data_IF_238653596398
#
_entry.id   IF_238653596398
#
_cell.length_a   1.000
_cell.length_b   1.000
_cell.length_c   1.000
_cell.angle_alpha   90.00
_cell.angle_beta   90.00
_cell.angle_gamma   90.00
#
_symmetry.space_group_name_H-M   'P 1'
#
loop_
_entity.id
_entity.type
_entity.pdbx_description
1 polymer ?
#
# COMPACT_ATOMS: atom_id res chain seq x y z
N UNK A 1 11.12 35.23 -32.85
CA UNK A 1 10.32 34.09 -31.75
C UNK A 1 9.20 33.61 -31.86
N UNK A 2 8.45 34.21 -33.39
CA UNK A 2 7.27 32.77 -33.49
C UNK A 2 7.30 31.95 -34.33
N UNK A 3 8.52 31.49 -34.85
CA UNK A 3 8.77 30.25 -35.59
C UNK A 3 9.07 28.50 -34.72
N UNK A 4 9.34 28.86 -32.89
CA UNK A 4 9.99 28.14 -32.33
C UNK A 4 8.45 27.18 -31.41
N UNK A 5 7.88 28.35 -31.16
CA UNK A 5 6.66 27.76 -30.90
C UNK A 5 5.51 26.83 -31.75
N UNK A 6 5.26 27.03 -32.73
CA UNK A 6 4.57 26.77 -33.77
C UNK A 6 5.69 25.18 -34.14
N UNK A 7 6.80 24.69 -33.74
CA UNK A 7 7.52 23.21 -34.15
C UNK A 7 6.99 22.85 -32.57
N UNK A 8 7.02 23.61 -31.61
CA UNK A 8 6.66 22.33 -30.26
C UNK A 8 5.59 22.58 -30.18
N UNK A 9 4.52 23.08 -30.83
CA UNK A 9 3.21 23.17 -30.28
C UNK A 9 2.27 21.94 -29.49
N UNK A 10 2.93 20.79 -29.77
CA UNK A 10 2.19 19.08 -28.85
C UNK A 10 2.83 19.60 -27.73
N UNK A 11 4.15 20.26 -27.25
CA UNK A 11 4.16 20.38 -25.87
C UNK A 11 3.16 21.48 -25.04
N UNK A 12 2.48 22.08 -25.94
CA UNK A 12 1.71 23.39 -25.47
C UNK A 12 -0.17 22.90 -25.34
N UNK A 13 -0.02 21.89 -26.38
CA UNK A 13 -1.12 20.98 -26.50
C UNK A 13 -2.10 19.87 -25.26
N UNK A 14 -0.69 19.28 -25.23
CA UNK A 14 -0.83 17.86 -24.48
C UNK A 14 -0.46 18.61 -22.69
N UNK A 15 0.35 19.41 -22.50
CA UNK A 15 0.66 20.19 -21.35
C UNK A 15 -0.83 20.70 -20.30
N UNK A 16 -0.77 19.90 -19.49
CA UNK A 16 -2.07 20.39 -18.26
C UNK A 16 -1.59 21.26 -17.31
N UNK A 17 -0.51 21.80 -17.25
CA UNK A 17 0.09 22.84 -16.01
C UNK A 17 0.52 24.20 -16.55
N UNK A 18 -0.62 25.35 -16.51
CA UNK A 18 0.32 26.70 -16.93
C UNK A 18 1.59 27.05 -16.58
N UNK A 19 2.52 27.29 -17.44
CA UNK A 19 4.04 27.56 -17.12
C UNK A 19 4.91 26.60 -16.68
N UNK A 20 4.43 25.62 -16.96
CA UNK A 20 4.88 24.45 -16.75
C UNK A 20 5.64 23.33 -18.00
N UNK A 21 5.13 24.69 -19.27
CA UNK A 21 5.62 23.98 -20.59
C UNK A 21 7.07 24.67 -20.64
N UNK A 22 8.39 23.66 -20.80
CA UNK A 22 9.41 24.16 -21.49
C UNK A 22 9.78 23.32 -22.51
N UNK A 23 9.61 24.72 -23.67
CA UNK A 23 9.83 24.48 -24.96
C UNK A 23 11.37 24.10 -25.81
N UNK A 24 12.02 23.25 -25.96
CA UNK A 24 13.64 23.25 -26.87
C UNK A 24 14.36 24.47 -27.72
N UNK A 25 15.24 24.56 -27.37
CA UNK A 25 15.70 25.57 -28.08
C UNK A 25 16.09 24.84 -29.32
N UNK A 26 15.97 23.32 -29.94
CA UNK A 26 16.07 23.26 -30.94
C UNK A 26 15.24 23.18 -31.98
N UNK A 27 15.20 22.55 -32.80
CA UNK A 27 14.40 22.72 -33.83
C UNK A 27 13.24 21.37 -33.85
N UNK A 28 12.33 21.09 -34.29
CA UNK A 28 11.95 19.70 -34.25
C UNK A 28 12.06 18.96 -34.80
N UNK A 29 13.51 18.97 -35.83
CA UNK A 29 13.89 18.21 -36.27
C UNK A 29 15.06 17.43 -35.60
N UNK A 30 15.55 18.05 -35.10
CA UNK A 30 16.97 18.07 -34.09
C UNK A 30 16.79 16.81 -32.76
N UNK A 31 15.07 17.04 -32.23
CA UNK A 31 14.52 15.52 -31.66
C UNK A 31 14.42 14.66 -32.23
N UNK A 32 15.28 13.53 -31.13
CA UNK A 32 15.66 12.38 -31.51
C UNK A 32 14.93 11.32 -30.63
N UNK A 33 14.59 11.67 -29.56
CA UNK A 33 14.69 10.69 -27.75
C UNK A 33 13.77 11.38 -27.35
N UNK A 34 12.39 10.92 -26.86
CA UNK A 34 11.49 10.67 -26.24
C UNK A 34 11.25 9.58 -24.95
N UNK A 35 11.57 10.63 -23.99
CA UNK A 35 11.37 9.84 -22.79
C UNK A 35 10.00 10.22 -21.41
N UNK A 36 9.32 9.19 -21.61
CA UNK A 36 7.94 9.24 -20.84
C UNK A 36 7.88 8.60 -19.28
N UNK A 37 7.54 9.22 -18.51
CA UNK A 37 7.52 9.14 -17.02
C UNK A 37 6.40 9.02 -16.66
N UNK A 38 5.47 7.83 -16.38
CA UNK A 38 4.36 7.11 -15.37
C UNK A 38 4.51 8.09 -14.27
N UNK A 39 3.92 8.61 -13.28
CA UNK A 39 3.40 9.64 -12.21
C UNK A 39 3.35 8.33 -11.45
N UNK A 40 2.42 7.82 -11.01
CA UNK A 40 1.52 7.37 -9.56
C UNK A 40 2.46 6.32 -9.46
N UNK A 41 3.28 6.28 -8.04
CA UNK A 41 4.14 4.63 -7.82
C UNK A 41 5.12 4.68 -9.18
N UNK A 42 5.48 5.58 -9.79
CA UNK A 42 6.29 5.37 -10.80
C UNK A 42 7.51 6.44 -10.59
N UNK A 43 7.15 7.66 -10.80
CA UNK A 43 8.16 9.13 -10.80
C UNK A 43 7.78 9.22 -9.40
N UNK A 44 6.10 9.58 -8.78
CA UNK A 44 6.12 10.07 -7.36
C UNK A 44 5.39 8.99 -6.54
N UNK A 45 5.36 8.52 -5.35
CA UNK A 45 4.56 7.64 -4.32
C UNK A 45 3.45 8.11 -3.98
N UNK A 46 2.58 8.29 -4.67
CA UNK A 46 1.29 8.16 -4.41
C UNK A 46 0.71 7.54 -3.90
N UNK A 47 -0.23 7.81 -2.88
CA UNK A 47 -1.13 7.34 -1.83
C UNK A 47 -1.73 6.22 -2.42
N UNK A 48 -1.70 4.93 -1.48
CA UNK A 48 -2.39 4.07 -1.83
C UNK A 48 -3.38 3.95 -0.18
N UNK A 49 -4.98 2.85 -0.58
CA UNK A 49 -5.19 2.49 0.61
C UNK A 49 -4.39 1.57 1.30
N UNK A 50 -4.03 2.25 2.67
CA UNK A 50 -3.81 1.36 3.74
C UNK A 50 -3.86 0.04 4.00
N UNK A 51 -3.47 -1.08 3.40
CA UNK A 51 -4.24 -2.56 3.24
C UNK A 51 -4.31 -3.25 4.75
N UNK A 52 -4.17 -2.22 5.96
CA UNK A 52 -3.58 -2.87 7.33
C UNK A 52 -5.33 -2.44 7.64
N UNK A 53 -5.97 -0.98 7.14
CA UNK A 53 -7.13 -0.44 7.56
C UNK A 53 -8.28 -1.32 6.77
N UNK A 54 -8.17 -1.76 6.22
CA UNK A 54 -9.24 -2.41 4.84
C UNK A 54 -8.93 -4.00 4.67
N UNK A 55 -10.14 -4.70 4.31
CA UNK A 55 -10.17 -5.84 4.16
C UNK A 55 -10.16 -5.68 2.87
N UNK A 56 -9.63 -7.05 1.82
CA UNK A 56 -9.75 -6.70 0.57
C UNK A 56 -10.54 -6.56 -0.53
N UNK A 57 -11.81 -6.81 0.38
CA UNK A 57 -13.19 -6.34 -0.41
C UNK A 57 -12.98 -4.68 -0.39
N UNK A 58 -12.90 -4.16 0.56
CA UNK A 58 -13.31 -2.62 0.64
C UNK A 58 -11.85 -2.23 0.27
N UNK A 59 -10.53 -2.71 0.29
CA UNK A 59 -9.25 -1.89 -0.74
C UNK A 59 -9.67 -2.39 -1.92
N UNK A 60 -10.33 -3.16 -2.66
CA UNK A 60 -10.78 -3.22 -4.34
C UNK A 60 -11.52 -2.32 -4.24
N UNK A 61 -12.64 -2.29 -3.45
CA UNK A 61 -13.79 -0.95 -3.66
C UNK A 61 -13.18 0.16 -4.10
N UNK A 62 -12.35 0.76 -3.29
CA UNK A 62 -11.53 2.05 -2.90
C UNK A 62 -11.15 2.05 -4.15
N UNK A 63 -10.28 1.08 -5.19
CA UNK A 63 -9.33 0.73 -5.83
C UNK A 63 -9.88 1.40 -7.15
N UNK A 64 -11.14 0.07 -7.21
CA UNK A 64 -11.69 0.00 -8.45
C UNK A 64 -12.47 0.26 -9.07
N UNK A 65 -12.84 1.30 -8.24
CA UNK A 65 -14.78 1.64 -8.65
C UNK A 65 -15.51 2.11 -10.12
N UNK A 66 -15.44 1.26 -10.80
CA UNK A 66 -16.70 2.01 -11.96
C UNK A 66 -18.19 2.60 -11.68
N UNK A 67 -18.53 1.80 -10.68
CA UNK A 67 -19.41 1.42 -10.17
C UNK A 67 -20.11 2.41 -9.15
N UNK A 68 -19.11 3.13 -8.50
CA UNK A 68 -19.36 4.23 -7.79
C UNK A 68 -19.27 5.57 -8.64
N UNK A 69 -20.11 6.34 -9.29
CA UNK A 69 -19.68 7.09 -10.74
C UNK A 69 -19.88 8.10 -10.50
N UNK A 70 -20.54 8.47 -9.16
CA UNK A 70 -20.63 10.35 -9.02
C UNK A 70 -19.47 10.57 -7.91
N UNK A 71 -18.27 10.64 -7.88
CA UNK A 71 -17.35 10.70 -7.45
C UNK A 71 -15.69 9.93 -7.58
N UNK A 72 -16.00 9.25 -8.27
CA UNK A 72 -14.47 8.64 -8.92
C UNK A 72 -13.60 7.69 -7.78
N UNK A 73 -12.80 6.84 -8.36
CA UNK A 73 -11.98 6.31 -7.76
C UNK A 73 -10.94 6.67 -6.73
N UNK A 74 -10.45 5.99 -5.80
CA UNK A 74 -9.29 6.56 -5.05
C UNK A 74 -8.26 7.15 -5.82
N UNK A 75 -7.82 6.84 -7.07
CA UNK A 75 -7.03 7.52 -8.33
C UNK A 75 -7.83 9.01 -8.88
N UNK A 76 -9.21 8.68 -8.99
CA UNK A 76 -9.95 10.29 -9.60
C UNK A 76 -10.06 11.18 -8.49
N UNK A 77 -9.97 10.87 -7.13
CA UNK A 77 -10.37 12.07 -6.30
C UNK A 77 -8.43 12.61 -6.01
N UNK A 78 -8.40 14.06 -5.36
CA UNK A 78 -7.84 14.77 -5.30
C UNK A 78 -7.32 14.56 -3.70
N UNK A 79 -8.09 14.32 -2.61
CA UNK A 79 -8.03 14.66 -1.36
C UNK A 79 -6.72 14.14 -0.82
N UNK A 80 -6.58 12.28 -1.24
CA UNK A 80 -5.62 11.42 -1.00
C UNK A 80 -4.55 12.42 -1.29
N UNK A 81 -4.18 13.08 -2.88
CA UNK A 81 -2.96 13.12 -2.93
C UNK A 81 -2.71 14.85 -2.27
N UNK A 82 -3.98 15.75 -1.44
CA UNK A 82 -3.69 17.22 -1.42
C UNK A 82 -3.02 16.52 0.40
N UNK A 83 -3.52 15.63 0.84
CA UNK A 83 -2.75 15.01 2.05
C UNK A 83 -1.52 15.11 2.15
N UNK A 84 -1.48 14.68 1.00
CA UNK A 84 0.15 13.95 0.93
C UNK A 84 0.93 15.51 0.75
N UNK A 85 0.66 16.00 -0.12
CA UNK A 85 0.90 17.42 -0.61
C UNK A 85 1.43 18.60 0.38
N UNK A 86 0.20 18.15 1.75
CA UNK A 86 0.75 19.22 3.00
C UNK A 86 1.60 18.47 3.98
N UNK A 87 1.87 16.69 3.85
CA UNK A 87 3.07 16.04 4.62
C UNK A 87 4.63 16.64 4.15
N UNK A 88 4.43 16.85 3.05
CA UNK A 88 5.69 17.51 1.22
C UNK A 88 6.31 18.23 2.41
N UNK A 89 5.71 19.39 3.13
CA UNK A 89 6.02 20.33 3.42
C UNK A 89 6.53 20.28 4.59
N UNK A 90 6.32 19.39 5.34
CA UNK A 90 7.06 19.26 6.93
C UNK A 90 7.90 17.78 6.43
N UNK A 91 8.23 16.92 6.03
CA UNK A 91 8.59 16.02 6.00
C UNK A 91 9.91 16.03 5.00
N UNK A 92 11.25 16.34 5.79
CA UNK A 92 12.75 16.56 5.13
C UNK A 92 12.51 15.08 3.96
N UNK A 93 11.85 13.95 3.75
CA UNK A 93 12.75 12.95 3.75
C UNK A 93 12.20 12.62 1.90
N UNK A 94 12.90 13.56 0.99
CA UNK A 94 12.57 13.41 -0.53
C UNK A 94 11.99 12.08 -1.08
N UNK A 95 13.17 11.14 -0.85
CA UNK A 95 12.85 9.15 -1.08
C UNK A 95 11.57 8.94 -0.90
N UNK A 96 10.53 9.35 0.27
CA UNK A 96 9.35 8.91 0.80
C UNK A 96 8.56 9.54 -0.27
N UNK A 97 8.69 10.56 -0.84
CA UNK A 97 7.86 11.04 -1.90
C UNK A 97 8.04 10.68 -3.44
N UNK A 98 9.16 10.87 -3.68
CA UNK A 98 9.88 10.72 -5.19
C UNK A 98 10.48 9.86 -5.28
N UNK A 99 10.46 9.09 -6.68
CA UNK A 99 11.77 7.78 -6.63
C UNK A 99 12.97 8.86 -7.47
N UNK A 100 13.60 8.54 -6.20
CA UNK A 100 14.95 9.35 -6.64
C UNK A 100 15.82 8.90 -7.83
N UNK A 101 16.20 7.44 -8.06
CA UNK A 101 16.71 7.04 -9.27
C UNK A 101 15.98 7.62 -10.38
N UNK A 102 14.51 7.67 -10.56
CA UNK A 102 13.82 8.01 -11.84
C UNK A 102 14.08 9.74 -12.08
N UNK A 103 13.63 10.26 -10.92
CA UNK A 103 14.03 11.67 -11.31
C UNK A 103 15.53 12.50 -11.70
N UNK A 104 16.66 11.34 -11.15
CA UNK A 104 17.80 11.31 -12.03
C UNK A 104 18.25 11.23 -13.51
N UNK A 105 16.94 10.30 -13.62
CA UNK A 105 16.75 9.75 -15.02
C UNK A 105 16.35 10.97 -15.64
N UNK A 106 14.98 11.70 -15.08
CA UNK A 106 14.53 12.48 -15.55
C UNK A 106 15.52 13.99 -15.99
N UNK A 107 16.19 14.24 -15.24
CA UNK A 107 17.06 15.10 -15.38
C UNK A 107 17.91 14.92 -16.23
N UNK A 108 18.18 13.89 -16.61
CA UNK A 108 19.42 13.48 -17.88
C UNK A 108 18.61 13.68 -19.15
N UNK A 109 17.30 13.23 -18.94
CA UNK A 109 16.64 13.22 -20.51
C UNK A 109 16.47 15.07 -20.46
N UNK A 110 15.95 15.60 -19.26
CA UNK A 110 15.71 17.00 -19.26
C UNK A 110 17.31 18.01 -20.14
N UNK A 111 18.20 17.35 -19.55
CA UNK A 111 19.61 18.29 -19.83
C UNK A 111 19.69 17.76 -21.25
N UNK A 112 19.35 16.85 -22.21
CA UNK A 112 19.83 16.04 -23.32
C UNK A 112 18.99 16.88 -24.52
N UNK A 113 19.36 18.26 -25.12
CA UNK A 113 19.02 19.00 -25.85
C UNK A 113 18.34 17.78 -26.80
N UNK A 114 18.64 16.98 -27.68
CA UNK A 114 17.91 16.50 -28.40
C UNK A 114 16.76 15.23 -27.87
N UNK A 115 16.66 15.51 -26.35
CA UNK A 115 15.24 14.41 -25.78
C UNK A 115 14.05 15.46 -25.72
N UNK A 116 13.44 14.85 -25.46
CA UNK A 116 11.89 15.35 -25.45
C UNK A 116 11.78 14.42 -24.38
N UNK A 117 11.67 14.75 -22.86
CA UNK A 117 10.78 14.38 -21.46
C UNK A 117 9.46 15.16 -21.32
N UNK A 118 8.64 14.29 -20.75
CA UNK A 118 7.26 14.21 -20.25
C UNK A 118 6.72 13.20 -19.17
N UNK A 119 5.85 13.99 -18.54
CA UNK A 119 5.17 12.98 -17.58
C UNK A 119 3.80 12.70 -17.91
N UNK A 120 3.67 11.59 -18.38
CA UNK A 120 2.36 11.32 -18.75
C UNK A 120 1.51 10.44 -17.48
N UNK A 121 0.08 10.81 -16.80
CA UNK A 121 -0.54 10.18 -16.01
C UNK A 121 -1.91 9.81 -16.82
N UNK A 122 -2.79 9.02 -16.30
CA UNK A 122 -4.09 8.75 -16.15
C UNK A 122 -5.26 9.47 -15.24
N UNK A 123 -4.22 10.67 -14.44
CA UNK A 123 -5.12 11.61 -13.57
C UNK A 123 -6.14 12.25 -14.46
N UNK A 124 -6.94 12.49 -13.96
CA UNK A 124 -8.12 13.81 -14.80
C UNK A 124 -7.74 15.47 -14.15
N UNK A 125 -7.12 16.19 -15.68
CA UNK A 125 -6.94 17.21 -15.97
C UNK A 125 -7.86 18.20 -15.16
N UNK A 126 -8.78 17.74 -14.86
CA UNK A 126 -9.88 18.92 -14.18
C UNK A 126 -9.92 18.38 -12.59
N UNK A 127 -9.75 17.86 -12.26
CA UNK A 127 -9.34 17.50 -10.59
C UNK A 127 -8.48 17.80 -10.30
N UNK A 128 -7.05 17.59 -11.09
CA UNK A 128 -5.40 17.33 -10.70
C UNK A 128 -4.74 18.53 -11.19
N UNK A 129 -5.17 19.33 -11.95
CA UNK A 129 -4.35 20.07 -12.79
C UNK A 129 -3.42 21.36 -11.81
N UNK A 130 -4.22 22.09 -10.52
CA UNK A 130 -3.67 22.82 -9.70
C UNK A 130 -2.64 21.98 -8.47
N UNK A 131 -3.29 21.06 -8.18
CA UNK A 131 -2.84 20.10 -7.23
C UNK A 131 -1.23 19.71 -8.15
N UNK A 132 -1.03 19.38 -9.00
CA UNK A 132 -0.08 18.96 -10.14
C UNK A 132 1.08 19.80 -9.80
N UNK A 133 0.34 21.34 -10.25
CA UNK A 133 1.23 22.71 -10.26
C UNK A 133 1.73 23.02 -9.12
N UNK A 134 1.00 22.48 -7.55
CA UNK A 134 1.17 22.81 -6.55
C UNK A 134 2.50 21.82 -5.86
N UNK A 135 2.40 20.43 -6.44
CA UNK A 135 3.13 19.54 -5.67
C UNK A 135 4.40 20.15 -6.51
N UNK A 136 4.82 19.91 -8.18
CA UNK A 136 5.89 20.07 -8.35
C UNK A 136 6.62 21.85 -8.24
N UNK A 137 5.89 22.52 -7.70
CA UNK A 137 6.49 23.97 -6.85
C UNK A 137 6.34 23.60 -5.79
N UNK A 138 6.22 22.77 -4.87
CA UNK A 138 7.08 22.63 -3.27
C UNK A 138 7.65 21.86 -2.89
N UNK A 139 8.08 20.88 -4.20
CA UNK A 139 8.69 19.94 -4.61
C UNK A 139 10.48 20.84 -5.14
N UNK A 140 10.48 21.80 -6.32
CA UNK A 140 11.61 22.94 -6.34
C UNK A 140 11.50 23.58 -5.24
N UNK A 141 10.68 23.83 -4.41
CA UNK A 141 10.79 25.28 -3.58
C UNK A 141 11.76 24.38 -1.96
N UNK A 142 11.41 23.22 -2.38
CA UNK A 142 11.90 22.29 -0.35
C UNK A 142 13.52 22.22 -1.13
N UNK A 143 13.79 20.97 -1.82
CA UNK A 143 14.82 19.79 -2.52
C UNK A 143 15.66 20.79 -3.70
N UNK A 144 15.08 21.48 -4.43
CA UNK A 144 16.43 21.88 -5.72
C UNK A 144 16.64 23.49 -4.84
N UNK A 145 16.02 24.34 -3.79
CA UNK A 145 16.97 25.37 -3.10
C UNK A 145 17.59 25.22 -2.15
N UNK A 146 17.27 23.92 -1.05
CA UNK A 146 17.95 23.56 0.48
C UNK A 146 19.51 22.34 0.28
N UNK A 147 19.92 22.06 -1.02
CA UNK A 147 20.70 21.34 -0.85
C UNK A 147 22.11 21.68 -2.00
N UNK A 148 22.32 22.78 -2.23
CA UNK A 148 23.01 23.46 -2.92
C UNK A 148 24.36 23.17 -1.81
N UNK A 149 24.19 22.74 -0.60
CA UNK A 149 25.31 22.77 0.47
C UNK A 149 25.17 21.34 1.13
N UNK A 150 25.66 20.26 0.80
CA UNK A 150 26.72 19.15 1.24
C UNK A 150 27.13 17.99 0.69
N UNK A 151 26.70 17.42 -0.54
CA UNK A 151 27.02 16.32 -1.16
C UNK A 151 26.93 16.62 -2.87
N UNK A 152 28.02 16.30 -3.79
CA UNK A 152 28.18 16.45 -4.85
C UNK A 152 26.74 16.17 -6.03
N UNK A 153 26.53 17.20 -6.53
CA UNK A 153 25.49 16.82 -7.78
C UNK A 153 24.18 16.40 -7.11
N UNK A 154 24.10 15.93 -6.10
CA UNK A 154 22.84 14.77 -5.88
C UNK A 154 21.77 14.70 -5.79
N UNK A 155 21.06 16.52 -5.98
CA UNK A 155 20.01 16.99 -6.04
C UNK A 155 19.87 18.13 -6.99
N UNK A 156 19.19 18.62 -7.54
CA UNK A 156 19.01 19.70 -8.94
C UNK A 156 17.41 19.86 -8.84
N UNK A 157 17.49 21.58 -8.97
CA UNK A 157 15.79 22.06 -9.77
C UNK A 157 15.28 21.44 -11.00
N UNK A 158 16.51 21.05 -11.93
CA UNK A 158 16.02 20.32 -13.06
C UNK A 158 15.57 18.91 -12.88
N UNK A 159 15.62 18.35 -11.37
CA UNK A 159 14.90 16.78 -11.23
C UNK A 159 13.87 16.86 -11.38
N UNK A 160 12.81 18.59 -11.48
CA UNK A 160 11.55 18.38 -11.44
C UNK A 160 11.12 19.14 -12.73
N UNK A 161 12.21 19.76 -13.86
CA UNK A 161 11.96 19.77 -14.78
C UNK A 161 11.81 18.89 -16.56
N UNK A 162 10.59 18.83 -16.93
CA UNK A 162 9.96 18.44 -17.99
C UNK A 162 9.66 19.62 -19.04
N UNK A 163 9.60 18.83 -20.50
CA UNK A 163 9.09 19.65 -21.57
C UNK A 163 8.00 19.67 -21.43
N UNK A 164 6.74 18.84 -21.39
CA UNK A 164 5.37 18.88 -20.81
C UNK A 164 4.86 18.12 -19.41
N UNK A 165 3.84 18.35 -18.75
CA UNK A 165 3.01 17.30 -18.05
C UNK A 165 1.78 17.07 -18.25
N UNK A 166 1.71 16.41 -18.53
CA UNK A 166 0.03 15.87 -19.41
C UNK A 166 -0.09 14.93 -18.57
N UNK A 167 -1.75 15.34 -18.08
CA UNK A 167 -2.64 15.19 -17.59
C UNK A 167 -4.15 14.18 -18.64
N UNK A 168 -4.55 13.57 -17.74
CA UNK A 168 -6.22 12.94 -18.85
C UNK A 168 -6.57 14.49 -18.97
N UNK A 169 -7.16 14.79 -20.54
CA UNK A 169 -8.29 15.63 -20.71
C UNK A 169 -9.72 15.24 -20.50
N UNK A 170 -10.51 16.26 -20.24
CA UNK A 170 -11.92 15.57 -20.13
C UNK A 170 -12.39 15.72 -21.39
N UNK A 171 -11.95 15.78 -22.46
CA UNK A 171 -12.69 15.78 -23.82
C UNK A 171 -12.38 14.16 -24.61
N UNK A 172 -11.90 13.98 -23.69
CA UNK A 172 -11.58 11.94 -23.87
C UNK A 172 -12.27 11.59 -23.36
N UNK A 173 -13.39 10.84 -23.21
CA UNK A 173 -14.47 9.67 -23.41
C UNK A 173 -13.44 8.21 -23.62
N UNK A 174 -12.50 8.13 -23.78
CA UNK A 174 -11.13 7.03 -24.04
C UNK A 174 -10.53 6.56 -22.69
N UNK A 175 -10.43 5.36 -22.70
CA UNK A 175 -9.81 4.51 -21.54
C UNK A 175 -8.50 5.32 -21.28
N UNK A 176 -8.15 5.27 -20.22
CA UNK A 176 -6.96 5.77 -19.45
C UNK A 176 -5.70 5.53 -20.80
N UNK A 177 -5.58 4.20 -21.11
CA UNK A 177 -4.44 3.51 -21.80
C UNK A 177 -4.65 4.40 -23.45
N UNK A 178 -5.83 4.46 -23.95
CA UNK A 178 -5.80 4.68 -25.15
C UNK A 178 -6.00 6.09 -25.46
N UNK A 179 -5.65 7.22 -24.08
CA UNK A 179 -5.36 8.38 -24.08
C UNK A 179 -4.20 8.85 -24.22
N UNK A 180 -3.46 8.03 -23.66
CA UNK A 180 -1.56 7.66 -23.32
C UNK A 180 -1.01 6.86 -24.85
N UNK A 181 -2.13 6.69 -25.00
CA UNK A 181 -1.48 6.34 -26.45
C UNK A 181 -1.66 7.56 -27.77
N UNK A 182 -2.96 8.10 -27.68
CA UNK A 182 -3.18 9.52 -28.72
C UNK A 182 -1.50 10.09 -28.09
N UNK A 183 -1.62 10.55 -26.96
CA UNK A 183 -0.72 11.86 -26.63
C UNK A 183 0.74 11.24 -27.26
N UNK A 184 1.49 9.69 -27.02
CA UNK A 184 2.70 9.31 -28.15
C UNK A 184 2.49 9.77 -29.32
N UNK A 185 1.00 9.16 -29.99
CA UNK A 185 1.00 9.02 -31.13
C UNK A 185 1.49 10.76 -32.18
N UNK A 186 0.78 11.88 -31.22
CA UNK A 186 0.94 13.37 -31.55
C UNK A 186 2.83 13.90 -31.51
N UNK A 187 3.00 13.25 -30.58
CA UNK A 187 4.50 13.06 -30.43
C UNK A 187 5.83 12.82 -31.36
N UNK A 188 4.73 11.41 -32.06
CA UNK A 188 5.58 10.86 -33.19
C UNK A 188 5.13 11.59 -34.54
N UNK A 189 4.22 12.19 -34.53
CA UNK A 189 3.56 12.83 -35.74
C UNK A 189 4.49 13.93 -35.88
N UNK A 190 4.52 14.89 -34.59
CA UNK A 190 5.21 15.96 -34.68
C UNK A 190 6.70 16.10 -34.85
N UNK A 191 7.29 15.37 -34.19
CA UNK A 191 9.08 14.78 -34.37
C UNK A 191 9.35 13.91 -35.22
N UNK A 192 9.94 14.87 -36.76
CA UNK A 192 9.98 13.69 -37.78
C UNK A 192 10.96 12.53 -37.83
N UNK A 193 12.54 13.12 -36.89
CA UNK A 193 13.36 11.87 -36.45
C UNK A 193 13.70 11.64 -35.06
N UNK A 194 12.33 11.49 -34.74
CA UNK A 194 12.25 10.41 -33.86
C UNK A 194 12.85 9.51 -33.71
N UNK A 195 14.11 8.86 -33.27
CA UNK A 195 14.15 7.38 -33.15
C UNK A 195 14.19 6.74 -32.20
N UNK A 196 13.68 7.30 -30.55
CA UNK A 196 13.41 6.32 -29.59
C UNK A 196 12.71 6.75 -28.82
N UNK A 197 11.62 5.93 -28.10
CA UNK A 197 10.71 6.27 -27.17
C UNK A 197 11.48 5.40 -26.22
N UNK A 198 11.08 5.95 -24.96
CA UNK A 198 11.50 4.94 -23.83
C UNK A 198 10.34 5.86 -22.59
N UNK A 199 9.37 4.33 -22.00
CA UNK A 199 8.60 4.84 -21.03
C UNK A 199 8.59 4.39 -19.74
N UNK A 200 8.01 4.47 -18.72
CA UNK A 200 9.01 4.33 -17.52
C UNK A 200 7.61 4.10 -16.56
N UNK A 201 7.18 2.63 -15.96
CA UNK A 201 5.36 2.46 -15.73
C UNK A 201 5.97 1.17 -14.78
N UNK A 202 5.00 1.66 -13.97
CA UNK A 202 5.16 0.06 -12.67
C UNK A 202 3.98 -0.73 -12.85
N UNK A 203 2.75 -0.04 -13.77
CA UNK A 203 1.63 -1.39 -14.16
C UNK A 203 2.50 -2.52 -15.16
N UNK A 204 2.28 -3.76 -14.78
CA UNK A 204 2.81 -4.74 -15.84
C UNK A 204 1.48 -4.83 -16.90
N UNK A 205 0.61 -4.82 -16.44
CA UNK A 205 -0.80 -4.81 -17.85
C UNK A 205 -0.29 -3.65 -18.57
N UNK A 206 -0.32 -2.29 -18.51
CA UNK A 206 -0.14 -1.02 -19.00
C UNK A 206 1.44 -1.28 -19.97
N UNK A 207 2.73 -1.78 -19.19
CA UNK A 207 3.45 -2.24 -19.70
C UNK A 207 3.32 -3.17 -21.17
N UNK A 208 2.41 -4.38 -20.85
CA UNK A 208 2.60 -5.44 -21.81
C UNK A 208 1.12 -4.49 -23.00
N UNK A 209 0.66 -3.68 -22.58
CA UNK A 209 -0.37 -3.01 -23.77
C UNK A 209 0.31 -1.93 -24.28
N UNK A 210 1.82 -1.24 -23.87
CA UNK A 210 2.20 -0.73 -24.66
C UNK A 210 3.15 -1.52 -25.91
N UNK A 211 3.82 -2.77 -25.28
CA UNK A 211 4.22 -3.18 -25.91
C UNK A 211 3.75 -3.62 -27.60
N UNK A 212 2.60 -4.14 -26.88
CA UNK A 212 1.40 -4.06 -28.00
C UNK A 212 0.73 -3.30 -28.82
N UNK A 213 0.93 -2.24 -28.14
CA UNK A 213 0.76 -0.54 -28.82
C UNK A 213 1.71 -0.77 -30.19
N UNK A 214 3.08 -0.20 -29.63
CA UNK A 214 4.13 -0.02 -30.70
C UNK A 214 4.31 -0.90 -31.53
N UNK A 215 4.02 -2.27 -31.23
CA UNK A 215 4.19 -3.51 -32.56
C UNK A 215 3.24 -3.26 -33.35
N UNK A 216 1.78 -2.61 -32.85
CA UNK A 216 1.15 -2.75 -34.18
C UNK A 216 0.79 -1.58 -34.71
N UNK A 217 2.43 -0.35 -34.69
CA UNK A 217 2.51 0.76 -35.66
C UNK A 217 3.44 0.08 -36.68
N UNK A 218 2.82 -0.89 -37.66
CA UNK A 218 3.84 -0.92 -38.88
C UNK A 218 4.01 0.12 -39.63
N UNK A 219 4.97 0.06 -39.60
CA UNK A 219 6.61 0.97 -40.36
C UNK A 219 7.16 2.59 -39.56
N UNK A 220 7.23 2.09 -38.41
CA UNK A 220 8.12 2.99 -37.43
C UNK A 220 9.36 2.22 -37.30
N UNK A 221 10.05 2.83 -38.08
CA UNK A 221 11.76 2.79 -37.65
C UNK A 221 11.95 3.13 -36.24
N UNK A 222 10.82 3.55 -35.13
CA UNK A 222 11.31 3.85 -33.94
C UNK A 222 11.57 2.69 -32.75
N UNK A 223 12.72 2.77 -32.15
CA UNK A 223 12.81 1.74 -31.34
C UNK A 223 12.03 2.15 -30.24
N UNK A 224 11.63 1.58 -29.48
CA UNK A 224 10.97 1.68 -27.95
C UNK A 224 11.46 0.68 -27.01
N UNK A 225 11.26 1.77 -25.64
CA UNK A 225 11.98 0.25 -24.65
C UNK A 225 10.97 0.79 -23.50
N UNK A 226 10.58 -0.03 -23.06
CA UNK A 226 9.48 0.10 -21.86
C UNK A 226 9.59 -0.52 -20.70
N UNK A 227 10.74 0.06 -19.55
CA UNK A 227 10.95 -0.57 -18.30
C UNK A 227 9.84 -0.47 -17.32
N UNK A 228 9.80 -1.24 -16.62
CA UNK A 228 9.23 -2.01 -15.79
C UNK A 228 10.04 -0.97 -14.52
N UNK A 229 9.33 -0.26 -13.91
CA UNK A 229 9.50 0.48 -12.54
C UNK A 229 8.97 -0.57 -11.25
N UNK A 230 9.66 -0.92 -10.47
CA UNK A 230 9.16 -1.43 -9.16
C UNK A 230 8.44 -0.49 -8.09
N UNK A 231 7.22 -0.85 -7.85
CA UNK A 231 5.94 0.07 -7.40
C UNK A 231 6.69 0.45 -6.04
N UNK A 232 6.58 2.09 -5.61
CA UNK A 232 6.67 2.33 -4.31
C UNK A 232 5.52 3.00 -3.95
N UNK A 233 4.90 2.39 -2.83
CA UNK A 233 3.81 2.98 -2.23
C UNK A 233 3.81 3.92 -0.70
N UNK A 234 3.05 4.89 -0.78
CA UNK A 234 2.75 5.91 0.43
C UNK A 234 1.49 5.45 1.07
N UNK A 235 1.74 5.51 2.24
CA UNK A 235 0.09 5.52 3.39
C UNK A 235 0.07 6.54 3.53
N UNK A 236 -1.18 7.21 3.67
CA UNK A 236 -1.30 7.98 4.47
C UNK A 236 -1.56 7.98 5.97
N UNK A 237 -1.01 8.85 6.73
CA UNK A 237 -1.37 8.74 7.76
C UNK A 237 -2.97 7.91 8.39
N UNK A 238 -2.70 7.19 9.38
CA UNK A 238 -3.68 6.28 9.81
C UNK A 238 -4.74 7.07 10.34
N UNK A 239 -5.22 8.55 11.15
CA UNK A 239 -5.63 9.26 10.97
C UNK A 239 -6.62 10.23 10.08
N UNK A 240 -5.63 10.18 9.23
CA UNK A 240 -6.08 11.68 8.36
C UNK A 240 -6.65 9.89 6.78
N UNK A 241 -6.22 8.87 6.95
CA UNK A 241 -7.53 8.09 6.32
C UNK A 241 -8.63 7.43 6.64
N UNK A 242 -8.67 7.75 7.91
CA UNK A 242 -9.81 7.01 8.85
C UNK A 242 -11.00 8.26 9.08
N UNK A 243 -10.43 9.09 8.65
CA UNK A 243 -11.25 10.74 8.26
C UNK A 243 -11.46 10.63 7.30
N UNK A 244 -10.85 10.41 6.06
CA UNK A 244 -11.65 10.51 4.95
C UNK A 244 -12.54 9.53 4.60
N UNK A 245 -12.41 8.21 4.23
CA UNK A 245 -13.24 7.40 4.26
C UNK A 245 -14.71 7.24 4.35
N UNK A 246 -14.67 7.54 5.53
CA UNK A 246 -16.64 8.24 6.15
C UNK A 246 -16.86 9.21 5.25
N UNK A 247 -16.09 10.54 4.99
CA UNK A 247 -16.26 11.45 3.58
C UNK A 247 -16.71 10.71 2.33
N UNK A 248 -15.97 9.91 1.67
CA UNK A 248 -16.18 9.33 0.72
C UNK A 248 -17.27 8.69 0.55
N UNK A 249 -17.75 7.44 1.79
CA UNK A 249 -18.45 6.66 1.60
C UNK A 249 -19.51 7.19 1.70
N UNK A 250 -19.95 8.36 2.89
CA UNK A 250 -21.35 9.66 2.82
C UNK A 250 -21.90 9.97 1.51
N UNK A 251 -20.55 11.04 1.07
CA UNK A 251 -20.90 11.54 -0.10
C UNK A 251 -21.65 10.72 -1.50
N UNK A 252 -21.11 9.38 -1.21
CA UNK A 252 -21.53 8.84 -2.21
C UNK A 252 -22.73 8.27 -2.20
N UNK A 253 -23.29 7.67 -1.04
CA UNK A 253 -24.38 7.36 -0.78
C UNK A 253 -25.24 8.51 -0.96
N UNK A 254 -24.98 9.68 -0.97
CA UNK A 254 -25.64 10.91 -1.30
C UNK A 254 -25.83 10.79 -2.91
N UNK A 255 -24.73 10.59 -3.74
CA UNK A 255 -25.03 11.11 -4.91
C UNK A 255 -25.50 9.67 -5.77
N UNK A 256 -25.48 8.16 -5.43
CA UNK A 256 -26.14 7.53 -5.91
C UNK A 256 -27.55 7.05 -5.12
N UNK A 257 -28.74 6.91 -5.28
CA UNK A 257 -29.84 6.49 -4.99
C UNK A 257 -30.05 4.99 -4.56
N UNK A 258 -29.96 4.43 -3.76
CA UNK A 258 -29.58 3.10 -3.13
C UNK A 258 -28.69 2.07 -3.30
N UNK A 259 -27.64 2.80 -2.87
CA UNK A 259 -26.22 2.73 -2.44
C UNK A 259 -25.73 2.71 -1.34
N UNK A 260 -26.29 1.93 -0.37
CA UNK A 260 -25.75 2.06 1.52
C UNK A 260 -24.56 0.84 1.33
N UNK A 261 -23.37 1.71 1.89
CA UNK A 261 -22.06 1.43 1.49
C UNK A 261 -21.96 1.05 3.25
N UNK A 262 -22.77 0.00 3.93
CA UNK A 262 -22.71 -0.28 5.31
C UNK A 262 -21.24 -0.58 5.42
N UNK A 263 -20.16 0.48 5.83
CA UNK A 263 -18.79 0.37 5.99
C UNK A 263 -19.09 0.01 8.33
N UNK A 264 -18.73 -1.77 8.26
CA UNK A 264 -18.50 -1.98 9.48
C UNK A 264 -17.13 -2.14 9.70
N UNK A 265 -16.77 -2.60 11.43
CA UNK A 265 -15.38 -2.89 11.68
C UNK A 265 -15.50 -4.78 11.32
N UNK A 266 -13.97 -4.97 11.61
CA UNK A 266 -14.22 -6.54 11.61
C UNK A 266 -14.49 -7.13 13.10
N UNK A 267 -14.48 -7.99 13.59
CA UNK A 267 -14.61 -8.19 14.87
C UNK A 267 -12.92 -8.11 15.86
N UNK A 268 -13.25 -7.18 16.59
CA UNK A 268 -11.88 -6.76 17.22
C UNK A 268 -10.84 -8.17 17.73
N UNK A 269 -9.83 -7.71 17.38
CA UNK A 269 -8.69 -8.97 17.84
C UNK A 269 -7.35 -8.30 18.98
N UNK A 270 -7.87 -8.92 20.05
CA UNK A 270 -6.71 -8.31 21.04
C UNK A 270 -5.62 -9.60 21.39
N UNK A 271 -4.33 -8.88 21.11
CA UNK A 271 -2.90 -9.85 21.77
C UNK A 271 -2.13 -9.41 21.23
N UNK A 272 -0.97 -10.25 20.94
CA UNK A 272 0.34 -10.35 20.33
C UNK A 272 0.45 -9.96 18.63
N UNK A 273 0.86 -9.27 18.08
CA UNK A 273 0.61 -9.04 16.58
C UNK A 273 1.66 -9.11 15.97
N UNK A 274 2.63 -10.12 14.86
CA UNK A 274 3.42 -10.15 15.08
C UNK A 274 3.78 -8.91 13.75
N UNK A 275 4.86 -8.59 13.45
CA UNK A 275 5.61 -7.67 13.20
C UNK A 275 5.71 -7.98 11.74
N UNK A 276 5.91 -7.53 10.40
CA UNK A 276 5.61 -7.42 8.59
C UNK A 276 7.16 -8.50 8.81
N UNK A 277 8.22 -7.94 9.22
CA UNK A 277 9.48 -8.57 9.42
C UNK A 277 8.99 -10.23 10.05
N UNK A 278 8.90 -10.38 10.90
CA UNK A 278 8.11 -11.95 11.77
C UNK A 278 7.47 -12.63 11.46
N UNK A 279 6.44 -12.34 10.37
CA UNK A 279 5.16 -12.78 9.11
C UNK A 279 5.80 -13.57 8.67
N UNK A 280 6.85 -12.51 7.56
CA UNK A 280 7.35 -12.80 6.60
C UNK A 280 8.07 -14.16 7.06
N UNK A 281 9.18 -14.08 7.82
CA UNK A 281 10.26 -15.05 8.45
C UNK A 281 9.43 -15.67 9.00
N UNK A 282 8.20 -15.80 9.71
CA UNK A 282 7.43 -17.32 9.51
C UNK A 282 6.96 -18.20 9.06
N UNK A 283 6.20 -17.46 7.33
CA UNK A 283 5.53 -17.95 7.13
C UNK A 283 6.91 -18.71 5.71
N UNK A 284 7.70 -18.24 5.74
CA UNK A 284 9.16 -18.73 5.10
C UNK A 284 9.38 -20.55 5.52
N UNK A 285 9.55 -19.99 6.63
CA UNK A 285 10.13 -20.99 7.42
C UNK A 285 9.00 -22.24 7.86
N UNK A 286 7.67 -22.11 8.08
CA UNK A 286 6.93 -22.92 8.40
C UNK A 286 6.63 -23.57 6.72
N UNK A 287 6.36 -23.00 5.40
CA UNK A 287 6.53 -23.50 4.03
C UNK A 287 7.67 -24.40 3.39
N UNK A 288 8.97 -23.84 4.30
CA UNK A 288 10.25 -25.03 4.02
C UNK A 288 10.53 -26.81 5.29
N UNK A 289 9.46 -26.23 6.14
CA UNK A 289 9.10 -27.30 6.92
C UNK A 289 8.35 -28.12 6.62
N UNK A 290 7.01 -27.40 6.01
CA UNK A 290 6.50 -28.35 5.33
C UNK A 290 6.67 -29.09 3.75
N UNK A 291 7.78 -28.18 2.77
CA UNK A 291 8.25 -28.92 1.76
C UNK A 291 9.45 -29.87 2.45
N UNK A 292 10.30 -29.63 3.31
CA UNK A 292 11.07 -31.05 3.98
C UNK A 292 10.44 -32.26 4.77
N UNK A 293 9.00 -31.97 5.43
CA UNK A 293 8.45 -32.92 6.03
C UNK A 293 6.64 -33.86 5.29
N UNK A 294 6.40 -33.02 4.08
CA UNK A 294 5.62 -33.38 3.75
C UNK A 294 5.55 -33.61 1.68
N UNK A 295 5.81 -34.23 1.58
CA UNK A 295 6.57 -34.53 0.14
C UNK A 295 5.20 -33.95 -0.89
N UNK A 296 4.38 -33.80 -0.76
CA UNK A 296 2.82 -32.85 -1.27
C UNK A 296 3.66 -31.21 -1.67
N UNK A 297 3.90 -31.04 -3.08
CA UNK A 297 4.91 -29.77 -2.84
C UNK A 297 3.77 -28.51 -3.47
N UNK A 298 2.34 -28.85 -4.05
CA UNK A 298 1.17 -27.97 -3.86
C UNK A 298 0.10 -27.62 -2.53
N UNK A 299 0.72 -27.54 -1.68
CA UNK A 299 0.38 -26.42 -0.11
C UNK A 299 -0.22 -25.22 -0.06
N UNK A 300 -1.27 -25.18 -0.65
CA UNK A 300 -2.05 -23.79 -0.06
C UNK A 300 -2.72 -23.29 0.90
N UNK A 301 -1.97 -22.60 1.55
CA UNK A 301 -2.20 -22.26 3.05
C UNK A 301 -3.48 -21.30 3.25
N UNK A 302 -4.41 -21.79 4.05
CA UNK A 302 -5.82 -20.88 3.98
C UNK A 302 -6.04 -20.10 5.19
N UNK A 303 -5.52 -20.53 6.62
CA UNK A 303 -5.47 -19.27 7.49
C UNK A 303 -4.64 -18.31 7.71
N UNK A 304 -3.60 -18.00 7.20
CA UNK A 304 -2.36 -17.11 7.14
C UNK A 304 -2.75 -16.11 5.65
N UNK A 305 -3.75 -16.13 5.35
CA UNK A 305 -3.72 -15.45 3.73
C UNK A 305 -3.71 -13.91 4.45
N UNK A 306 -3.62 -13.27 5.19
CA UNK A 306 -2.94 -11.96 5.64
C UNK A 306 -2.59 -11.40 6.78
N UNK A 307 -2.17 -9.98 6.75
CA UNK A 307 -1.54 -9.59 7.93
C UNK A 307 -2.50 -9.00 8.58
N UNK A 308 -2.50 -8.72 9.87
CA UNK A 308 -1.39 -9.59 11.20
C UNK A 308 -1.96 -10.75 11.37
N UNK A 309 -1.00 -11.45 11.47
CA UNK A 309 -0.94 -12.80 12.35
C UNK A 309 -0.75 -12.77 13.59
N UNK A 310 -1.37 -13.30 14.36
CA UNK A 310 -0.81 -12.82 16.18
C UNK A 310 -1.43 -14.53 17.22
N UNK A 311 -0.82 -13.66 18.71
CA UNK A 311 -0.97 -14.86 19.39
C UNK A 311 -2.57 -13.89 20.14
N UNK A 312 -3.25 -14.45 20.29
CA UNK A 312 -4.99 -14.39 20.70
C UNK A 312 -4.67 -13.67 22.46
N UNK A 313 -4.85 -13.25 22.97
CA UNK A 313 -5.01 -12.97 24.32
C UNK A 313 -6.52 -13.20 25.00
N UNK A 314 -7.48 -12.70 24.23
CA UNK A 314 -8.74 -12.59 24.14
C UNK A 314 -9.92 -13.11 23.04
N UNK A 315 -10.89 -14.42 23.10
CA UNK A 315 -11.62 -14.97 22.25
C UNK A 315 -11.88 -13.67 21.07
N UNK A 316 -11.59 -13.49 19.97
CA UNK A 316 -11.59 -12.98 18.74
C UNK A 316 -13.77 -12.51 18.53
N UNK A 317 -13.36 -11.01 18.62
CA UNK A 317 -14.56 -10.10 18.49
C UNK A 317 -14.83 -9.86 20.23
N UNK A 318 -14.25 -10.00 20.87
CA UNK A 318 -14.74 -9.95 22.59
C UNK A 318 -13.34 -8.57 22.68
N UNK A 319 -13.86 -7.73 23.35
CA UNK A 319 -12.84 -6.51 23.91
C UNK A 319 -11.88 -7.74 25.06
N UNK A 320 -11.06 -6.91 25.90
CA UNK A 320 -10.51 -6.91 27.30
C UNK A 320 -10.94 -6.31 28.50
N UNK A 321 -11.22 -6.95 29.66
CA UNK A 321 -11.55 -6.87 30.57
C UNK A 321 -10.51 -6.24 31.21
N UNK A 322 -11.03 -5.40 32.60
CA UNK A 322 -9.78 -4.74 33.71
C UNK A 322 -8.71 -5.61 33.88
N UNK A 323 -9.14 -6.90 34.27
CA UNK A 323 -8.79 -8.27 35.18
C UNK A 323 -7.57 -8.35 33.85
N UNK A 324 -8.26 -8.44 32.72
CA UNK A 324 -6.85 -9.03 32.03
C UNK A 324 -6.37 -8.23 31.63
N UNK A 325 -7.14 -7.17 31.20
CA UNK A 325 -5.82 -5.78 30.96
C UNK A 325 -4.70 -5.64 32.40
N UNK A 326 -5.68 -5.59 33.49
CA UNK A 326 -4.18 -6.03 34.40
C UNK A 326 -3.02 -7.00 34.42
N UNK A 327 -3.31 -8.07 33.80
CA UNK A 327 -2.57 -9.21 34.16
C UNK A 327 -1.72 -8.93 32.58
N UNK A 328 -2.15 -8.28 31.59
CA UNK A 328 -1.01 -7.64 30.32
C UNK A 328 -0.10 -6.49 31.08
N UNK A 329 -0.56 -5.62 31.57
CA UNK A 329 -0.06 -4.34 33.00
C UNK A 329 0.84 -5.05 33.87
N UNK A 330 0.75 -6.00 34.58
CA UNK A 330 1.89 -6.50 35.60
C UNK A 330 2.81 -6.89 35.54
N UNK A 331 3.42 -6.99 34.15
CA UNK A 331 4.83 -7.02 33.71
C UNK A 331 5.31 -5.99 32.84
N UNK A 332 4.73 -4.52 32.60
CA UNK A 332 5.34 -3.08 32.47
C UNK A 332 5.54 -1.92 33.01
N UNK A 333 5.10 -2.03 33.83
CA UNK A 333 5.55 -1.37 35.70
C UNK A 333 4.34 -1.35 36.26
N UNK A 334 4.68 -1.69 37.90
CA UNK A 334 4.02 -1.57 38.93
C UNK A 334 3.86 -0.29 39.45
N UNK A 335 5.18 0.69 38.53
CA UNK A 335 6.11 2.09 39.27
C UNK A 335 4.99 3.27 38.92
N UNK A 336 3.88 3.15 37.70
CA UNK A 336 3.30 4.66 37.55
C UNK A 336 1.62 4.30 37.96
N UNK A 337 1.44 2.81 38.30
CA UNK A 337 -0.47 2.84 39.39
C UNK A 337 -0.01 2.82 40.43
N UNK A 338 1.08 3.02 41.19
CA UNK A 338 1.47 2.60 42.79
C UNK A 338 2.00 3.97 43.05
N UNK A 339 2.02 4.89 42.10
CA UNK A 339 3.06 6.54 42.54
C UNK A 339 2.07 7.74 42.95
N UNK A 340 1.28 7.18 42.00
CA UNK A 340 -0.18 8.65 42.88
C UNK A 340 -1.01 7.68 43.53
N UNK A 341 -0.27 7.69 45.38
CA UNK A 341 -1.15 8.08 46.23
C UNK A 341 -2.46 8.76 46.49
N UNK A 342 -3.55 8.17 46.26
CA UNK A 342 -5.05 8.28 46.43
C UNK A 342 -5.47 6.43 46.22
N UNK A 343 -6.46 6.49 47.25
CA UNK A 343 -7.21 5.11 47.39
C UNK A 343 -8.26 5.15 46.66
N UNK A 344 -8.29 5.95 45.73
CA UNK A 344 -9.49 6.22 44.16
C UNK A 344 -9.23 4.15 43.90
N UNK A 345 -9.69 3.38 44.10
CA UNK A 345 -10.44 2.20 43.19
C UNK A 345 -10.95 2.88 41.46
N UNK A 346 -9.73 3.27 41.06
CA UNK A 346 -10.27 3.39 39.82
C UNK A 346 -11.26 2.55 39.09
N UNK A 347 -11.89 2.86 38.32
CA UNK A 347 -13.27 1.74 38.12
C UNK A 347 -12.77 1.31 36.92
N UNK A 348 -13.02 -0.10 36.61
CA UNK A 348 -12.87 -1.21 35.48
C UNK A 348 -12.87 -0.58 34.20
N UNK A 349 -13.62 0.83 33.99
CA UNK A 349 -13.81 1.57 32.78
C UNK A 349 -12.53 2.16 33.00
N UNK A 350 -11.86 3.32 33.96
CA UNK A 350 -10.63 4.19 33.53
C UNK A 350 -9.72 3.27 33.42
N UNK A 351 -9.40 2.42 33.79
CA UNK A 351 -7.94 1.03 33.54
C UNK A 351 -8.38 0.59 31.89
N UNK A 352 -9.58 0.06 31.20
CA UNK A 352 -9.57 0.28 30.21
C UNK A 352 -9.59 1.18 29.16
N UNK A 353 -9.88 2.63 29.49
CA UNK A 353 -9.68 4.02 28.85
C UNK A 353 -8.36 4.15 28.99
N UNK A 354 -7.67 3.63 30.05
CA UNK A 354 -6.32 4.38 30.20
C UNK A 354 -5.13 3.04 29.16
N UNK A 355 -5.77 1.75 29.02
CA UNK A 355 -5.16 0.63 28.33
C UNK A 355 -5.43 0.95 26.72
N UNK A 356 -6.45 1.33 26.88
CA UNK A 356 -6.47 1.71 25.05
C UNK A 356 -6.22 3.15 24.98
N UNK A 357 -6.11 3.67 25.65
CA UNK A 357 -5.09 5.05 25.53
C UNK A 357 -3.67 5.15 25.40
N UNK A 358 -3.26 4.34 25.46
CA UNK A 358 -1.51 3.88 25.69
C UNK A 358 -1.39 2.95 24.22
N UNK A 359 -2.50 3.20 23.23
CA UNK A 359 -2.09 3.15 21.85
C UNK A 359 -0.80 2.95 20.88
N UNK A 360 -0.48 4.37 21.01
CA UNK A 360 0.54 4.73 20.75
C UNK A 360 2.05 3.83 21.43
N UNK A 361 1.99 3.63 22.70
CA UNK A 361 3.13 2.85 23.47
C UNK A 361 2.92 1.37 23.41
N UNK A 362 1.32 0.86 23.23
CA UNK A 362 1.15 -0.36 22.77
C UNK A 362 1.97 -1.16 21.54
N UNK A 363 2.04 -0.14 21.04
CA UNK A 363 3.44 -0.75 19.69
C UNK A 363 4.58 -0.89 19.85
N UNK A 364 5.13 -0.12 20.77
CA UNK A 364 6.64 0.15 21.50
C UNK A 364 6.79 -1.56 22.45
N UNK A 365 5.30 -2.07 23.26
CA UNK A 365 5.32 -3.28 23.95
C UNK A 365 5.61 -4.71 22.98
N UNK A 366 7.23 -4.46 22.66
CA UNK A 366 7.29 -5.77 21.66
C UNK A 366 7.59 -6.69 22.73
N UNK A 367 7.24 -7.50 22.28
CA UNK A 367 7.36 -9.25 23.36
C UNK A 367 7.93 -10.12 22.00
N UNK A 368 9.25 -10.89 22.16
CA UNK A 368 9.37 -12.11 21.32
C UNK A 368 9.20 -13.38 21.96
N UNK A 369 8.94 -13.98 20.93
CA UNK A 369 8.08 -15.27 20.94
C UNK A 369 9.51 -16.42 20.36
N UNK A 370 9.66 -17.65 20.53
CA UNK A 370 10.31 -19.08 19.94
C UNK A 370 9.28 -20.22 19.45
N UNK A 371 8.89 -19.72 18.06
CA UNK A 371 8.40 -21.46 17.84
C UNK A 371 8.60 -22.83 18.41
N UNK A 372 7.76 -23.37 18.95
CA UNK A 372 8.46 -24.35 19.44
C UNK A 372 7.56 -25.90 19.18
N UNK A 373 6.40 -25.83 18.47
CA UNK A 373 6.05 -26.66 18.23
C UNK A 373 4.85 -25.90 16.39
N UNK A 374 4.88 -27.17 15.61
CA UNK A 374 3.92 -26.75 14.13
C UNK A 374 2.82 -28.15 14.05
N UNK A 375 1.39 -27.74 13.79
CA UNK A 375 0.58 -28.41 13.61
C UNK A 375 0.09 -28.33 11.87
N UNK A 376 -0.42 -28.88 11.60
CA UNK A 376 -1.17 -29.07 10.38
C UNK A 376 -2.49 -29.96 10.19
N UNK A 377 -3.24 -29.36 9.41
CA UNK A 377 -5.03 -29.81 9.07
C UNK A 377 -5.48 -29.91 7.84
N UNK A 378 -5.76 -30.77 7.29
CA UNK A 378 -6.61 -30.40 6.08
C UNK A 378 -7.92 -29.56 6.48
N UNK A 379 -7.91 -28.53 5.57
CA UNK A 379 -8.63 -27.33 5.77
C UNK A 379 -10.30 -27.94 5.15
N UNK A 380 -11.10 -27.53 6.20
CA UNK A 380 -12.39 -28.31 5.65
C UNK A 380 -12.57 -27.21 4.02
N UNK A 381 -13.59 -28.43 3.46
CA UNK A 381 -13.80 -28.47 2.00
C UNK A 381 -14.65 -27.38 2.35
N UNK A 382 -14.84 -26.27 1.67
CA UNK A 382 -15.46 -25.02 1.44
C UNK A 382 -16.05 -24.93 -0.12
N UNK A 383 -16.37 -25.37 -0.35
CA UNK A 383 -17.01 -25.89 -1.63
C UNK A 383 -17.76 -24.88 -2.25
N UNK A 384 -17.12 -24.24 -3.42
CA UNK A 384 -17.82 -23.47 -4.42
C UNK A 384 -17.58 -23.28 -5.82
N UNK A 385 -16.29 -24.21 -6.09
CA UNK A 385 -15.83 -24.36 -7.69
C UNK A 385 -15.55 -25.26 -7.86
N UNK A 386 -15.27 -25.90 -9.30
CA UNK A 386 -14.86 -27.10 -9.48
C UNK A 386 -13.42 -27.37 -9.73
N UNK A 387 -12.87 -25.89 -10.05
CA UNK A 387 -11.13 -25.60 -9.63
C UNK A 387 -10.68 -26.01 -8.27
N UNK A 388 -11.20 -26.38 -7.28
CA UNK A 388 -10.87 -26.24 -5.95
C UNK A 388 -10.84 -27.48 -5.15
N UNK A 389 -11.46 -28.30 -6.16
CA UNK A 389 -11.10 -30.05 -5.91
C UNK A 389 -9.89 -30.63 -6.00
N UNK A 390 -9.16 -29.70 -6.81
CA UNK A 390 -7.75 -30.32 -7.05
C UNK A 390 -6.66 -30.18 -6.01
N UNK A 391 -6.73 -28.66 -5.25
CA UNK A 391 -5.50 -28.70 -4.46
C UNK A 391 -6.17 -28.64 -3.18
N UNK A 392 -5.94 -29.70 -2.16
CA UNK A 392 -6.07 -29.78 -0.75
C UNK A 392 -4.97 -28.12 0.09
N UNK A 393 -6.60 -27.73 0.36
CA UNK A 393 -5.99 -26.76 0.80
C UNK A 393 -5.92 -26.72 2.37
N UNK A 394 -4.70 -26.64 2.99
CA UNK A 394 -4.31 -26.96 4.48
C UNK A 394 -3.76 -25.35 5.44
N UNK A 395 -4.64 -25.92 6.74
CA UNK A 395 -4.16 -24.74 7.64
C UNK A 395 -2.66 -25.42 8.26
N UNK A 396 -2.04 -24.45 9.04
CA UNK A 396 -0.96 -24.67 9.56
C UNK A 396 -0.72 -23.53 11.41
N UNK A 397 -0.85 -24.11 12.25
CA UNK A 397 -0.62 -23.68 13.23
C UNK A 397 0.70 -23.61 14.02
N UNK A 398 1.07 -22.46 14.93
CA UNK A 398 2.13 -22.37 15.26
C UNK A 398 2.04 -22.31 16.54
N UNK A 399 2.89 -23.10 17.82
CA UNK A 399 3.08 -23.20 19.20
C UNK A 399 3.71 -22.33 19.74
N UNK A 400 4.23 -21.47 20.24
CA UNK A 400 5.51 -20.66 20.74
C UNK A 400 5.30 -20.25 22.45
N UNK A 401 6.55 -20.24 22.71
CA UNK A 401 6.83 -19.51 23.89
C UNK A 401 6.99 -18.05 24.35
N UNK A 402 7.09 -17.45 24.94
CA UNK A 402 7.65 -15.98 24.91
C UNK A 402 9.05 -16.40 25.51
N UNK A 403 10.13 -15.37 25.08
CA UNK A 403 11.40 -15.57 24.88
C UNK A 403 11.96 -14.34 25.10
N UNK A 404 12.68 -13.81 26.36
CA UNK A 404 13.66 -12.63 26.53
C UNK A 404 13.76 -12.17 28.14
N UNK A 405 14.39 -11.00 28.13
CA UNK A 405 14.73 -10.44 29.36
C UNK A 405 13.37 -10.10 30.23
N UNK A 406 12.06 -10.14 29.53
CA UNK A 406 10.47 -10.02 30.21
C UNK A 406 10.04 -11.40 29.72
N UNK A 407 10.03 -12.27 30.36
CA UNK A 407 9.35 -13.67 29.96
C UNK A 407 7.92 -13.61 30.29
N UNK A 408 7.10 -12.50 30.52
CA UNK A 408 6.04 -13.08 30.86
C UNK A 408 5.25 -12.12 29.94
N UNK A 409 4.29 -13.26 29.25
CA UNK A 409 3.06 -12.54 28.47
C UNK A 409 2.07 -13.52 29.18
N UNK A 410 0.90 -12.69 28.93
CA UNK A 410 -0.40 -13.69 29.41
C UNK A 410 -1.63 -13.98 27.59
N UNK A 411 -1.99 -14.75 28.21
CA UNK A 411 -3.41 -15.13 26.92
C UNK A 411 -4.21 -16.01 27.54
N UNK A 412 -5.44 -15.95 27.63
CA UNK A 412 -6.49 -16.56 28.16
C UNK A 412 -6.46 -17.95 27.79
N UNK A 413 -5.50 -18.73 27.25
CA UNK A 413 -5.52 -20.02 26.56
C UNK A 413 -4.35 -20.83 27.73
N UNK A 414 -4.33 -21.47 27.31
CA UNK A 414 -2.92 -22.87 28.12
C UNK A 414 -1.81 -22.33 27.07
N UNK A 415 -2.44 -22.52 25.78
CA UNK A 415 -0.43 -22.76 25.03
C UNK A 415 -0.62 -21.10 23.92
N UNK A 416 0.26 -20.27 23.52
CA UNK A 416 0.69 -19.41 23.03
C UNK A 416 0.47 -20.17 21.57
N UNK A 417 -0.63 -20.09 20.53
CA UNK A 417 -0.60 -20.26 19.37
C UNK A 417 -1.32 -19.39 18.32
N UNK A 418 -0.24 -19.33 17.35
CA UNK A 418 -0.27 -18.65 16.25
C UNK A 418 -1.72 -18.48 15.62
N UNK A 419 -2.66 -17.54 15.21
CA UNK A 419 -3.62 -17.72 14.31
C UNK A 419 -3.54 -16.22 13.84
N UNK A 420 -4.60 -16.47 12.38
CA UNK A 420 -4.37 -15.42 11.24
C UNK A 420 -6.09 -15.10 10.84
N UNK A 421 -6.00 -14.28 9.56
CA UNK A 421 -7.45 -14.10 8.88
C UNK A 421 -6.77 -14.38 8.06
N UNK A 422 -7.96 -14.72 7.66
CA UNK A 422 -8.85 -15.25 5.51
C UNK A 422 -9.68 -14.40 5.74
N UNK A 423 -9.75 -12.86 5.58
CA UNK A 423 -11.36 -11.97 5.25
C UNK A 423 -11.95 -12.35 3.91
N UNK A 424 -11.63 -13.08 3.19
CA UNK A 424 -11.73 -13.52 1.85
C UNK A 424 -12.98 -15.18 2.49
N UNK A 425 -13.07 -15.46 3.75
CA UNK A 425 -13.95 -16.42 4.13
C UNK A 425 -14.86 -16.02 5.11
N UNK A 426 -15.92 -16.41 5.23
CA UNK A 426 -17.04 -16.01 6.26
C UNK A 426 -16.31 -15.84 7.59
N UNK A 427 -16.28 -14.56 8.54
CA UNK A 427 -15.64 -13.80 9.29
C UNK A 427 -16.05 -14.60 10.77
N UNK A 428 -17.53 -14.88 11.09
CA UNK A 428 -18.03 -15.98 12.05
C UNK A 428 -17.79 -17.06 11.90
N UNK A 429 -17.23 -17.95 10.92
CA UNK A 429 -17.00 -19.56 10.81
C UNK A 429 -15.23 -19.45 10.77
N UNK A 430 -15.06 -18.33 10.69
CA UNK A 430 -13.45 -18.22 10.75
C UNK A 430 -13.33 -17.93 12.19
N UNK A 431 -14.24 -17.00 12.91
CA UNK A 431 -13.73 -17.33 13.95
C UNK A 431 -14.29 -18.60 14.86
N UNK A 432 -14.81 -19.04 14.39
CA UNK A 432 -15.77 -20.22 15.55
C UNK A 432 -14.77 -21.73 15.36
N UNK A 433 -13.74 -21.38 14.33
CA UNK A 433 -12.53 -21.93 14.01
C UNK A 433 -11.66 -21.89 14.35
N UNK A 434 -11.42 -20.77 15.02
CA UNK A 434 -10.33 -20.06 15.54
C UNK A 434 -10.82 -20.27 17.00
N UNK A 435 -11.61 -20.11 17.69
CA UNK A 435 -11.92 -20.62 19.12
C UNK A 435 -11.67 -21.56 19.51
N UNK A 436 -12.22 -23.12 18.27
CA UNK A 436 -11.98 -23.95 18.32
C UNK A 436 -10.84 -25.24 18.66
N UNK A 437 -9.64 -24.43 18.07
CA UNK A 437 -8.09 -24.46 18.07
C UNK A 437 -7.30 -23.76 19.32
N UNK A 438 -7.95 -23.00 19.65
CA UNK A 438 -7.09 -22.44 20.52
C UNK A 438 -8.19 -22.58 22.57
N UNK A 439 -8.98 -23.18 22.33
CA UNK A 439 -10.21 -24.47 23.36
C UNK A 439 -9.56 -25.45 23.80
N UNK A 440 -9.36 -26.13 22.35
CA UNK A 440 -8.65 -27.91 21.96
C UNK A 440 -7.38 -27.78 21.60
N UNK A 441 -6.60 -27.24 21.61
CA UNK A 441 -5.11 -27.12 21.07
C UNK A 441 -4.58 -28.99 20.53
N UNK A 442 -5.27 -29.72 22.23
CA UNK A 442 -5.04 -30.93 21.42
C UNK A 442 -5.34 -31.51 20.30
N UNK A 443 -6.92 -31.04 19.88
CA UNK A 443 -6.78 -31.71 18.59
C UNK A 443 -6.12 -31.63 17.44
N UNK A 444 -5.26 -30.73 17.57
CA UNK A 444 -4.30 -30.65 16.53
C UNK A 444 -2.94 -31.43 16.42
N UNK A 445 -2.44 -32.58 16.10
CA UNK A 445 -1.86 -32.83 15.72
C UNK A 445 -0.01 -31.86 15.75
N UNK A 446 0.40 -31.75 16.80
CA UNK A 446 1.82 -31.25 17.06
C UNK A 446 2.79 -31.65 16.73
N UNK A 447 3.84 -31.60 16.24
CA UNK A 447 5.43 -31.47 15.85
C UNK A 447 5.82 -30.61 16.69
N UNK A 448 7.16 -31.02 17.38
CA UNK A 448 8.00 -30.40 17.93
C UNK A 448 9.25 -29.79 17.18
N UNK A 449 9.76 -28.64 17.48
CA UNK A 449 10.86 -27.96 16.41
C UNK A 449 12.09 -28.18 17.77
N UNK A 450 12.94 -28.95 16.85
CA UNK A 450 14.32 -28.95 17.49
C UNK A 450 14.93 -27.62 17.92
N UNK A 451 14.94 -26.79 16.48
CA UNK A 451 15.45 -25.45 16.42
C UNK A 451 14.15 -24.20 16.39
N UNK A 452 13.26 -24.16 17.05
CA UNK A 452 12.88 -23.02 16.72
C UNK A 452 12.86 -21.56 16.28
N UNK A 453 12.15 -20.89 15.32
CA UNK A 453 12.64 -19.51 15.13
C UNK A 453 11.99 -18.63 16.02
N UNK A 454 13.08 -17.83 16.35
CA UNK A 454 11.95 -15.86 17.08
C UNK A 454 11.59 -14.92 16.13
N UNK A 455 10.54 -15.29 16.77
CA UNK A 455 9.10 -14.25 16.09
C UNK A 455 9.27 -12.71 17.35
N UNK A 456 9.82 -11.71 16.57
CA UNK A 456 8.99 -10.58 17.45
C UNK A 456 7.15 -9.81 16.89
N UNK A 457 6.79 -9.81 18.08
CA UNK A 457 5.78 -9.46 18.27
C UNK A 457 5.76 -7.45 18.60
N UNK A 458 4.13 -7.52 18.46
CA UNK A 458 3.79 -5.58 19.48
C UNK A 458 2.46 -6.34 20.17
N UNK A 459 2.04 -5.97 21.56
CA UNK A 459 0.86 -6.11 22.27
C UNK A 459 -0.06 -4.82 21.63
N UNK A 460 -1.61 -5.20 21.35
CA UNK A 460 -2.47 -4.09 20.26
C UNK A 460 -3.90 -4.95 20.71
N UNK A 461 -4.43 -4.00 19.42
CA UNK A 461 -5.71 -4.04 19.05
C UNK A 461 -5.75 -4.24 17.52
N UNK A 462 -6.37 -4.54 16.79
CA UNK A 462 -6.96 -5.22 15.70
C UNK A 462 -8.24 -5.13 15.11
N UNK A 463 -8.57 -4.24 14.04
CA UNK A 463 -9.44 -4.30 13.20
C UNK A 463 -9.67 -4.08 11.82
N UNK A 464 -9.82 -4.66 11.06
CA UNK A 464 -10.16 -3.56 9.31
C UNK A 464 -11.20 -3.58 8.94
N UNK A 465 -11.89 -2.39 8.34
CA UNK A 465 -13.13 -2.13 7.63
C UNK A 465 -13.51 -2.84 7.22
N UNK A 466 -14.89 -3.20 7.06
CA UNK A 466 -15.01 -4.52 5.99
C UNK A 466 -16.42 -3.79 5.58
N UNK A 467 -17.06 -4.56 4.23
CA UNK A 467 -18.85 -4.18 4.56
C UNK A 467 -19.44 -5.70 3.92
N UNK A 468 -20.52 -5.68 3.78
CA UNK A 468 -21.86 -7.00 3.74
C UNK A 468 -21.97 -7.18 2.21
N UNK A 469 -21.77 -6.10 1.35
CA UNK A 469 -21.69 -6.29 0.12
C UNK A 469 -21.04 -7.82 -0.48
#
# INVERSE_FOLDING_TARGET
MTSSLTEHQVLEEWNSIPGEVHVPIVSAAEITKLHIYDFDNTLFNSPVPNPQLYTKRVENLLRSSPHISSFGSWWDDPRPLEIIAKLMNHDSERAAFWNENLLRLARLSWRDTSTVSIVLTGRKEKNFHSLFGKLFQISRDKWATEQIAKDDNKYSADDYLFNAICLKKQREETNTFDYKCKCILSFLDRYPNLEEVTIYDDRIHHINKFKNFFNSLLNTKIKWIIVPVAPRFHYLPIRDENTLIPKFVNEQERAESGLVLNLSRTPMQVGYFLTVGSQKKLLHWGLNYLRQHFKDTKVQLSNFAEYPMYIPCTAPGNGITASQARKCFTHFDEIQISKNNDNEKRSDEDIIKYFCSQKTMLSEWSTSFKVVAIAIREAPIQASSRKAQNNKAMEIYYRTIPVGPKKEAWTSWPEFIIVGYNYDKNLQVQMEEINSVLTNPKSLRWHNVKVGIKIKTYFGFFSKRDTDL
#
